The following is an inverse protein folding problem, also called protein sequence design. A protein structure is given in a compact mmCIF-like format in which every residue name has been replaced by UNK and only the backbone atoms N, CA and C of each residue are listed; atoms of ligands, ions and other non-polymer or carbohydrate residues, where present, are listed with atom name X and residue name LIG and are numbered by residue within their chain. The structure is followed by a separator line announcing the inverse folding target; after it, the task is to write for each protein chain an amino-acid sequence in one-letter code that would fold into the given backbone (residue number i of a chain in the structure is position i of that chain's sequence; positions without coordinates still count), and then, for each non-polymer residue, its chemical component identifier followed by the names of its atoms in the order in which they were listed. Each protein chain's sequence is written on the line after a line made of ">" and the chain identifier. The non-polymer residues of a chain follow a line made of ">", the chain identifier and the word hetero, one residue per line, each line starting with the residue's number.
data_IF_403622587981
#
_entry.id   IF_403622587981
#
_cell.length_a   1.000
_cell.length_b   1.000
_cell.length_c   1.000
_cell.angle_alpha   90.00
_cell.angle_beta   90.00
_cell.angle_gamma   90.00
#
_symmetry.space_group_name_H-M   'P 1'
#
loop_
_entity.id
_entity.type
_entity.pdbx_description
1 polymer ?
#
# COMPACT_ATOMS: atom_id res chain seq x y z
N UNK A 1 11.65 -99.77 -2.15
CA UNK A 1 10.81 -98.83 -1.83
C UNK A 1 9.99 -99.35 -1.27
N UNK A 2 10.16 -98.26 0.17
CA UNK A 2 9.38 -98.96 1.44
C UNK A 2 7.98 -98.24 1.45
N UNK A 3 6.66 -99.29 1.57
CA UNK A 3 5.30 -99.17 1.85
C UNK A 3 4.62 -98.14 2.26
N UNK A 4 5.69 -97.43 3.52
CA UNK A 4 5.03 -96.33 4.41
C UNK A 4 5.53 -94.88 3.93
N UNK A 5 6.56 -94.72 2.97
CA UNK A 5 6.76 -93.25 2.13
C UNK A 5 5.86 -92.87 1.06
N UNK A 6 5.42 -94.00 0.74
CA UNK A 6 4.22 -93.66 -0.48
C UNK A 6 3.21 -92.34 0.06
N UNK A 7 2.54 -93.13 1.30
CA UNK A 7 1.44 -92.20 1.84
C UNK A 7 1.96 -91.28 2.64
N UNK A 8 3.09 -90.72 2.91
CA UNK A 8 3.49 -89.66 4.01
C UNK A 8 4.03 -88.82 2.24
N UNK A 9 4.54 -89.11 1.32
CA UNK A 9 4.81 -88.88 0.32
C UNK A 9 3.23 -87.89 -0.65
N UNK A 10 2.67 -88.72 -0.77
CA UNK A 10 0.81 -88.14 -1.33
C UNK A 10 0.57 -87.02 -0.01
N UNK A 11 0.54 -87.38 1.46
CA UNK A 11 0.13 -86.62 1.95
C UNK A 11 1.30 -84.63 1.71
N UNK A 12 2.24 -85.31 1.52
CA UNK A 12 3.06 -84.20 1.43
C UNK A 12 2.72 -83.32 0.11
N UNK A 13 3.09 -83.91 -0.95
CA UNK A 13 2.35 -83.42 -2.26
C UNK A 13 0.90 -82.93 -2.26
N UNK A 14 -0.39 -83.41 -1.68
CA UNK A 14 -1.30 -82.97 -1.41
C UNK A 14 -2.02 -82.00 -0.28
N UNK A 15 -0.71 -81.26 0.23
CA UNK A 15 -0.29 -80.23 1.34
C UNK A 15 0.46 -79.17 0.36
N UNK A 16 0.86 -79.40 -0.80
CA UNK A 16 0.99 -78.47 -1.47
C UNK A 16 0.32 -77.73 -2.52
N UNK A 17 -0.01 -76.72 -1.49
CA UNK A 17 -1.11 -75.69 -2.23
C UNK A 17 -1.08 -75.42 -3.41
N UNK A 18 -1.63 -75.37 -4.60
CA UNK A 18 -1.48 -75.54 -6.22
C UNK A 18 -0.87 -73.63 -6.12
N UNK A 19 0.06 -73.90 -6.59
CA UNK A 19 0.41 -72.03 -6.33
C UNK A 19 -0.28 -71.73 -7.13
N UNK A 20 -1.19 -70.69 -7.11
CA UNK A 20 -2.18 -70.26 -7.41
C UNK A 20 -1.48 -68.71 -8.37
N UNK A 21 -1.18 -69.01 -9.61
CA UNK A 21 -0.14 -67.83 -10.39
C UNK A 21 -0.89 -66.55 -10.24
N UNK A 22 -2.01 -66.70 -10.52
CA UNK A 22 -2.72 -64.86 -9.62
C UNK A 22 -2.53 -64.41 -8.46
N UNK A 23 -2.83 -65.61 -7.56
CA UNK A 23 -2.70 -65.06 -6.03
C UNK A 23 -1.33 -65.01 -5.06
N UNK A 24 -0.18 -65.46 -6.10
CA UNK A 24 1.01 -65.58 -5.46
C UNK A 24 1.97 -64.63 -6.09
N UNK A 25 1.59 -64.03 -7.53
CA UNK A 25 2.43 -62.97 -8.34
C UNK A 25 1.40 -62.12 -8.76
N UNK A 26 0.38 -62.37 -9.35
CA UNK A 26 -0.25 -61.29 -10.25
C UNK A 26 -1.14 -60.13 -9.14
N UNK A 27 -1.93 -60.61 -8.32
CA UNK A 27 -2.78 -59.66 -7.02
C UNK A 27 -1.41 -59.53 -6.31
N UNK A 28 -0.38 -59.47 -5.80
CA UNK A 28 0.81 -58.27 -4.67
C UNK A 28 1.00 -57.43 -5.98
N UNK A 29 1.30 -57.59 -7.11
CA UNK A 29 1.58 -56.82 -8.42
C UNK A 29 0.54 -55.86 -8.84
N UNK A 30 -0.84 -55.98 -8.74
CA UNK A 30 -1.94 -55.51 -9.21
C UNK A 30 -2.30 -54.56 -7.84
N UNK A 31 -2.59 -55.62 -6.48
CA UNK A 31 -2.64 -54.38 -5.45
C UNK A 31 -1.59 -53.52 -5.09
N UNK A 32 -0.42 -53.70 -5.13
CA UNK A 32 0.43 -52.54 -5.19
C UNK A 32 0.44 -51.59 -6.31
N UNK A 33 -0.02 -51.81 -7.50
CA UNK A 33 -0.40 -50.61 -8.19
C UNK A 33 -1.35 -49.89 -8.07
N UNK A 34 -2.63 -50.55 -7.56
CA UNK A 34 -4.14 -49.85 -7.05
C UNK A 34 -3.29 -49.09 -5.79
N UNK A 35 -2.84 -49.30 -5.07
CA UNK A 35 -2.35 -48.66 -4.33
C UNK A 35 -1.76 -47.48 -4.27
N UNK A 36 -0.60 -47.57 -4.81
CA UNK A 36 0.43 -46.74 -5.58
C UNK A 36 -0.73 -45.03 -6.45
N UNK A 37 -1.40 -46.09 -7.38
CA UNK A 37 -2.45 -45.01 -7.99
C UNK A 37 -3.38 -44.20 -6.87
N UNK A 38 -3.64 -44.98 -6.17
CA UNK A 38 -5.02 -44.32 -5.07
C UNK A 38 -4.02 -43.11 -4.60
N UNK A 39 -2.84 -43.35 -3.89
CA UNK A 39 -1.71 -42.66 -3.14
C UNK A 39 -1.33 -41.66 -4.00
N UNK A 40 -1.25 -41.56 -5.48
CA UNK A 40 -1.02 -40.78 -6.28
C UNK A 40 -2.34 -39.96 -6.51
N UNK A 41 -3.68 -40.45 -6.32
CA UNK A 41 -4.48 -39.78 -6.81
C UNK A 41 -4.99 -38.80 -5.58
N UNK A 42 -4.82 -39.61 -4.12
CA UNK A 42 -4.97 -38.51 -3.25
C UNK A 42 -4.19 -37.43 -3.06
N UNK A 43 -2.97 -37.70 -3.06
CA UNK A 43 -1.69 -36.41 -2.94
C UNK A 43 -1.88 -35.68 -3.92
N UNK A 44 -2.20 -35.86 -5.04
CA UNK A 44 -2.60 -34.68 -6.49
C UNK A 44 -3.77 -33.80 -6.10
N UNK A 45 -4.93 -34.19 -5.31
CA UNK A 45 -6.19 -33.61 -5.20
C UNK A 45 -5.92 -33.21 -3.37
N UNK A 46 -4.81 -33.50 -2.75
CA UNK A 46 -4.35 -32.79 -1.83
C UNK A 46 -4.14 -31.54 -1.55
N UNK A 47 -2.64 -31.95 -2.64
CA UNK A 47 -1.76 -30.85 -3.05
C UNK A 47 -2.22 -29.91 -3.82
N UNK A 48 -3.35 -29.60 -4.82
CA UNK A 48 -4.14 -29.01 -5.59
C UNK A 48 -4.89 -28.03 -4.43
N UNK A 49 -5.66 -28.78 -3.90
CA UNK A 49 -6.24 -28.07 -3.01
C UNK A 49 -5.27 -27.49 -1.70
N UNK A 50 -4.49 -27.88 -1.34
CA UNK A 50 -3.90 -27.14 -0.48
C UNK A 50 -3.08 -25.71 -1.17
N UNK A 51 -2.01 -25.73 -2.10
CA UNK A 51 -2.11 -24.75 -3.36
C UNK A 51 -2.77 -23.85 -3.67
N UNK A 52 -4.07 -23.81 -3.84
CA UNK A 52 -5.17 -23.22 -3.97
C UNK A 52 -5.78 -22.59 -2.74
N UNK A 53 -5.59 -23.32 -1.70
CA UNK A 53 -5.71 -22.84 -0.76
C UNK A 53 -4.91 -21.52 -0.06
N UNK A 54 -3.69 -21.67 -0.03
CA UNK A 54 -2.24 -21.17 0.03
C UNK A 54 -2.51 -19.63 -0.48
N UNK A 55 -2.79 -20.20 -1.80
CA UNK A 55 -3.02 -18.83 -2.96
C UNK A 55 -3.95 -17.70 -2.40
N UNK A 56 -5.22 -18.77 -2.30
CA UNK A 56 -6.45 -17.15 -1.35
C UNK A 56 -6.17 -16.57 -0.42
N UNK A 57 -5.24 -17.96 0.70
CA UNK A 57 -4.74 -16.94 1.77
C UNK A 57 -4.07 -15.84 1.84
N UNK A 58 -2.87 -16.24 0.97
CA UNK A 58 -1.88 -15.05 0.44
C UNK A 58 -2.05 -14.02 -0.46
N UNK A 59 -3.19 -14.22 -1.54
CA UNK A 59 -4.00 -12.78 -1.65
C UNK A 59 -5.11 -12.00 -0.48
N UNK A 60 -5.26 -12.70 0.23
CA UNK A 60 -6.26 -11.87 1.41
C UNK A 60 -5.28 -10.88 2.06
N UNK A 61 -4.06 -12.02 2.76
CA UNK A 61 -3.02 -11.57 3.30
C UNK A 61 -2.42 -9.76 2.83
N UNK A 62 -2.28 -10.20 0.86
CA UNK A 62 -1.52 -9.25 0.27
C UNK A 62 -2.57 -8.07 0.17
N UNK A 63 -3.77 -8.18 0.16
CA UNK A 63 -4.54 -7.06 0.01
C UNK A 63 -4.81 -6.38 1.48
N UNK A 64 -4.87 -7.29 3.10
CA UNK A 64 -4.99 -6.27 4.11
C UNK A 64 -3.17 -5.72 4.28
N UNK A 65 -1.99 -6.14 3.71
CA UNK A 65 -0.92 -5.90 4.02
C UNK A 65 -0.82 -4.24 3.39
N UNK A 66 -1.16 -4.35 1.99
CA UNK A 66 -1.31 -2.89 1.23
C UNK A 66 -2.76 -2.81 2.02
N UNK A 67 -3.26 -2.47 2.65
CA UNK A 67 -4.94 -1.78 3.25
C UNK A 67 -4.09 -1.13 4.31
N UNK A 68 -3.64 -1.85 4.97
CA UNK A 68 -2.90 -0.92 6.49
C UNK A 68 -1.39 -0.20 5.69
N UNK A 69 -0.76 -0.74 4.70
CA UNK A 69 -0.17 0.53 4.55
C UNK A 69 0.00 1.74 3.83
N UNK A 70 -1.44 1.56 2.97
CA UNK A 70 -1.86 2.55 2.83
C UNK A 70 -3.13 3.75 3.76
N UNK A 71 -3.46 2.65 5.07
CA UNK A 71 -3.89 3.76 6.18
C UNK A 71 -2.69 4.16 7.00
N UNK A 72 -1.47 3.64 7.12
CA UNK A 72 -0.43 3.78 8.21
C UNK A 72 -0.24 5.72 6.80
N UNK A 73 0.31 5.67 5.71
CA UNK A 73 0.61 6.43 4.85
C UNK A 73 -0.23 7.83 5.21
N UNK A 74 -1.63 7.29 4.81
CA UNK A 74 -2.78 8.41 5.06
C UNK A 74 -2.77 8.78 6.32
N UNK A 75 -2.58 8.33 7.36
CA UNK A 75 -2.62 8.74 8.77
C UNK A 75 -0.98 9.55 9.23
N UNK A 76 -0.08 9.20 8.46
CA UNK A 76 0.97 9.81 8.43
C UNK A 76 0.72 11.36 7.94
N UNK A 77 0.24 11.78 6.83
CA UNK A 77 -0.22 12.81 6.17
C UNK A 77 -0.73 13.75 6.80
N UNK A 78 -2.24 12.93 7.12
CA UNK A 78 -3.10 13.66 8.14
C UNK A 78 -2.36 14.03 9.40
N UNK A 79 -1.70 13.77 10.41
CA UNK A 79 -0.60 14.02 11.25
C UNK A 79 0.01 14.79 11.02
N UNK A 80 0.62 14.88 9.57
CA UNK A 80 0.82 16.42 9.26
C UNK A 80 0.78 17.74 9.34
N UNK A 81 -0.43 17.25 8.25
CA UNK A 81 -1.49 18.59 7.95
C UNK A 81 -2.68 18.87 9.06
N UNK A 82 -2.56 18.32 10.34
CA UNK A 82 -3.51 18.79 11.37
C UNK A 82 -2.30 19.89 12.28
N UNK A 83 -0.74 19.70 11.97
CA UNK A 83 -0.42 20.91 12.33
C UNK A 83 -0.43 22.32 11.50
N UNK A 84 -0.79 22.67 10.51
CA UNK A 84 -1.78 23.70 9.68
C UNK A 84 -2.97 23.51 9.51
N UNK A 85 -3.58 22.92 9.58
CA UNK A 85 -5.38 22.77 9.42
C UNK A 85 -5.90 23.86 10.36
N UNK A 86 -6.64 24.40 9.59
CA UNK A 86 -7.71 25.76 10.51
C UNK A 86 -6.62 26.98 10.75
N UNK A 87 -5.47 26.81 10.67
CA UNK A 87 -4.46 27.79 10.22
C UNK A 87 -3.77 28.80 9.00
N UNK A 88 -4.42 28.48 8.06
CA UNK A 88 -4.68 29.18 6.58
C UNK A 88 -5.26 29.73 6.42
N UNK A 89 -4.43 31.04 5.57
CA UNK A 89 -5.14 32.02 4.85
C UNK A 89 -5.08 32.06 3.35
N UNK A 90 -5.24 32.82 2.51
CA UNK A 90 -4.66 32.53 0.83
C UNK A 90 -3.16 33.37 1.05
N UNK A 91 -2.71 34.22 1.60
CA UNK A 91 -1.78 34.82 1.99
C UNK A 91 -0.52 33.69 2.00
N UNK A 92 0.58 33.89 1.36
CA UNK A 92 1.59 32.90 1.14
C UNK A 92 2.68 33.22 1.90
N UNK A 93 2.68 34.37 2.98
CA UNK A 93 3.63 34.87 3.67
C UNK A 93 3.22 34.50 5.22
N UNK A 94 1.98 34.75 5.43
CA UNK A 94 0.96 34.13 6.02
C UNK A 94 1.00 32.59 6.22
N UNK A 95 0.71 32.02 5.61
CA UNK A 95 0.88 30.64 4.94
C UNK A 95 2.38 29.45 5.56
N UNK A 96 3.43 30.78 4.89
CA UNK A 96 4.75 30.02 5.42
C UNK A 96 5.22 30.07 7.10
N UNK A 97 4.54 31.39 7.83
CA UNK A 97 4.73 31.31 8.97
C UNK A 97 3.82 30.61 9.97
N UNK A 98 2.50 30.21 9.43
CA UNK A 98 2.18 29.67 10.06
C UNK A 98 2.03 27.66 10.14
N UNK A 99 2.74 27.64 8.94
CA UNK A 99 2.95 25.85 8.85
C UNK A 99 4.78 26.00 9.34
N UNK A 100 4.79 24.93 10.87
CA UNK A 100 5.90 24.97 11.24
C UNK A 100 6.37 23.73 11.11
N UNK A 101 8.16 23.81 11.45
CA UNK A 101 8.41 22.72 11.20
C UNK A 101 8.00 21.15 12.10
N UNK A 102 8.12 20.00 11.62
CA UNK A 102 7.36 18.86 12.56
C UNK A 102 8.21 17.73 12.81
N UNK A 103 8.81 17.58 13.91
CA UNK A 103 9.43 16.35 14.12
C UNK A 103 8.33 14.98 14.18
N UNK A 104 8.82 14.31 13.29
CA UNK A 104 7.87 13.53 12.40
C UNK A 104 8.61 12.27 12.34
N UNK A 105 7.98 10.86 13.04
CA UNK A 105 8.60 9.72 12.50
C UNK A 105 7.97 8.85 11.53
N UNK A 106 7.91 10.19 10.62
CA UNK A 106 7.56 9.25 9.40
C UNK A 106 8.35 8.70 8.86
N UNK A 107 8.18 7.20 8.45
CA UNK A 107 9.08 6.48 7.09
C UNK A 107 9.02 5.96 5.58
N UNK A 108 10.11 6.97 5.07
CA UNK A 108 9.56 5.83 3.73
C UNK A 108 9.16 4.81 3.26
N UNK A 109 8.00 4.73 2.37
CA UNK A 109 7.81 3.16 2.14
C UNK A 109 8.84 2.13 1.60
N UNK A 110 8.99 1.17 1.86
CA UNK A 110 9.55 0.28 0.82
C UNK A 110 8.50 -1.22 0.93
N UNK A 111 8.21 -1.08 -0.60
CA UNK A 111 7.12 -2.00 -1.04
C UNK A 111 7.27 -2.65 -2.30
N UNK A 112 7.02 -4.34 -1.65
CA UNK A 112 6.83 -5.34 -2.74
C UNK A 112 5.95 -4.73 -3.52
N UNK A 113 5.65 -4.55 -5.06
CA UNK A 113 4.89 -4.33 -5.87
C UNK A 113 4.78 -5.89 -6.80
N UNK A 114 5.58 -7.08 -6.66
CA UNK A 114 4.99 -8.05 -6.93
C UNK A 114 4.30 -9.17 -6.69
N UNK A 115 3.50 -8.51 -5.20
CA UNK A 115 2.79 -9.62 -4.55
C UNK A 115 1.72 -8.76 -5.03
N UNK A 116 1.36 -7.99 -5.80
CA UNK A 116 0.14 -7.18 -6.54
C UNK A 116 -0.49 -8.17 -7.69
N UNK A 117 0.79 -8.49 -8.24
CA UNK A 117 0.69 -9.31 -9.65
C UNK A 117 -0.66 -10.01 -10.16
N UNK A 118 -1.61 -10.88 -9.09
CA UNK A 118 -2.90 -10.96 -9.39
C UNK A 118 -3.86 -10.14 -10.02
N UNK A 119 -4.00 -8.66 -9.77
CA UNK A 119 -4.64 -7.96 -9.91
C UNK A 119 -4.59 -7.46 -11.18
N UNK A 120 -3.56 -7.64 -12.01
CA UNK A 120 -3.01 -7.02 -13.28
C UNK A 120 -4.09 -7.24 -13.91
N UNK A 121 -4.73 -6.67 -14.95
CA UNK A 121 -5.52 -7.20 -16.72
C UNK A 121 -4.56 -7.92 -17.54
N UNK A 122 -5.23 -9.07 -17.55
CA UNK A 122 -4.79 -9.59 -19.06
C UNK A 122 -5.03 -8.71 -20.24
N UNK A 123 -4.38 -8.70 -21.25
CA UNK A 123 -4.11 -7.94 -21.91
C UNK A 123 -5.79 -8.23 -22.77
N UNK A 124 -6.25 -9.40 -23.00
CA UNK A 124 -7.65 -8.85 -24.11
C UNK A 124 -9.04 -8.64 -23.30
N UNK A 125 -9.04 -8.48 -22.02
CA UNK A 125 -9.82 -7.22 -20.75
C UNK A 125 -9.49 -6.03 -20.80
N UNK A 126 -10.32 -5.29 -21.62
CA UNK A 126 -10.37 -3.64 -22.10
C UNK A 126 -10.78 -3.03 -21.09
N UNK A 127 -11.94 -3.62 -20.28
CA UNK A 127 -12.23 -2.95 -19.21
C UNK A 127 -11.76 -3.03 -17.89
N UNK A 128 -11.01 -3.98 -17.93
CA UNK A 128 -10.56 -4.25 -16.37
C UNK A 128 -8.57 -3.44 -16.58
N UNK A 129 -8.55 -3.05 -17.89
CA UNK A 129 -7.38 -2.09 -17.97
C UNK A 129 -7.54 -0.80 -17.96
N UNK A 130 -9.46 -0.22 -18.05
CA UNK A 130 -9.80 0.86 -17.28
C UNK A 130 -9.83 1.33 -15.99
N UNK A 131 -9.93 0.29 -15.08
CA UNK A 131 -9.91 0.30 -13.11
C UNK A 131 -8.75 0.83 -12.80
N UNK A 132 -8.66 2.38 -12.37
CA UNK A 132 -7.29 2.35 -12.14
C UNK A 132 -6.94 1.78 -11.31
N UNK A 133 -7.13 1.42 -9.67
CA UNK A 133 -6.39 0.49 -9.17
C UNK A 133 -6.10 -0.86 -9.25
N UNK A 134 -6.04 -1.43 -10.72
CA UNK A 134 -5.49 -2.43 -11.30
C UNK A 134 -4.43 -2.09 -11.90
N UNK A 135 -3.90 -0.95 -12.17
CA UNK A 135 -3.06 -0.57 -12.38
C UNK A 135 -1.97 -0.27 -11.61
N UNK A 136 -0.71 -1.25 -12.07
CA UNK A 136 0.51 -1.22 -11.14
C UNK A 136 1.15 -0.30 -11.14
N UNK A 137 1.27 0.66 -12.34
CA UNK A 137 2.09 1.96 -12.39
C UNK A 137 1.19 3.08 -11.54
N UNK A 138 0.15 3.18 -11.22
CA UNK A 138 -0.83 3.50 -10.65
C UNK A 138 -0.50 3.76 -8.97
N UNK A 139 -0.34 2.17 -8.92
CA UNK A 139 -0.24 2.16 -7.26
C UNK A 139 1.26 2.50 -6.76
N UNK A 140 2.51 2.37 -8.13
CA UNK A 140 4.04 2.31 -7.83
C UNK A 140 3.62 4.11 -7.20
N UNK A 141 2.85 5.07 -8.40
CA UNK A 141 3.16 6.46 -8.17
C UNK A 141 2.37 6.83 -6.85
N UNK A 142 1.28 6.35 -6.47
CA UNK A 142 0.95 6.40 -5.22
C UNK A 142 1.93 6.66 -3.88
N UNK A 143 2.72 5.71 -3.71
CA UNK A 143 3.80 4.89 -3.00
C UNK A 143 5.36 6.00 -3.29
N UNK A 144 5.21 6.10 -4.35
CA UNK A 144 6.85 6.88 -4.56
C UNK A 144 6.42 8.16 -4.60
N UNK A 145 5.10 9.23 -4.62
CA UNK A 145 4.34 10.32 -3.92
C UNK A 145 4.55 10.47 -2.91
N UNK A 146 4.43 9.38 -2.22
CA UNK A 146 4.06 9.61 -0.70
C UNK A 146 5.66 9.89 0.14
N UNK A 147 6.57 9.16 -0.81
CA UNK A 147 7.87 8.89 -0.78
C UNK A 147 8.33 10.58 -0.72
N UNK A 148 8.43 11.15 -2.16
CA UNK A 148 8.39 12.50 -2.26
C UNK A 148 8.15 13.48 -1.22
N UNK A 149 6.44 13.35 -0.93
CA UNK A 149 6.21 14.44 0.23
C UNK A 149 7.01 14.34 1.62
N UNK A 150 7.22 13.25 2.32
CA UNK A 150 8.23 12.94 3.23
C UNK A 150 9.40 13.72 2.96
N UNK A 151 10.26 13.61 1.96
CA UNK A 151 11.43 14.14 1.81
C UNK A 151 11.14 15.67 1.99
N UNK A 152 10.11 15.99 0.63
CA UNK A 152 9.63 17.45 0.95
C UNK A 152 9.85 18.19 2.21
N UNK A 153 8.54 17.60 3.02
CA UNK A 153 8.94 18.62 4.08
C UNK A 153 9.83 18.56 4.63
N UNK A 154 10.80 17.07 4.95
CA UNK A 154 11.77 17.21 5.55
C UNK A 154 12.94 18.22 5.02
N UNK A 155 13.10 18.18 3.77
CA UNK A 155 13.59 19.24 3.16
C UNK A 155 13.26 20.67 3.60
N UNK A 156 12.00 21.08 3.73
CA UNK A 156 11.42 22.25 3.94
C UNK A 156 11.19 22.70 5.53
N UNK A 157 11.54 21.67 6.25
CA UNK A 157 11.80 21.72 7.73
C UNK A 157 13.67 22.27 8.05
N UNK A 158 14.07 21.51 7.31
CA UNK A 158 16.09 21.99 6.69
C UNK A 158 15.84 23.28 6.74
N UNK A 159 15.07 23.88 6.01
CA UNK A 159 15.26 25.64 5.50
C UNK A 159 14.47 26.21 6.55
N UNK A 160 13.39 25.79 6.87
CA UNK A 160 12.50 26.58 8.14
C UNK A 160 13.29 27.00 8.97
N UNK A 161 13.95 25.91 9.76
CA UNK A 161 14.46 26.00 11.04
C UNK A 161 15.65 27.15 11.27
N UNK A 162 16.53 27.59 10.51
CA UNK A 162 17.55 28.29 10.52
C UNK A 162 16.68 30.42 10.13
N UNK A 163 15.72 29.63 9.44
CA UNK A 163 14.95 30.90 8.96
C UNK A 163 14.31 31.82 10.38
N UNK A 164 13.36 30.25 10.89
CA UNK A 164 12.96 30.57 12.17
C UNK A 164 13.33 31.06 13.67
N UNK A 165 14.87 31.06 14.03
CA UNK A 165 15.53 30.84 14.58
C UNK A 165 16.49 33.02 14.51
N UNK A 166 16.50 33.24 13.36
CA UNK A 166 16.46 34.70 12.78
C UNK A 166 15.55 35.33 13.50
N UNK A 167 13.99 34.95 12.89
CA UNK A 167 13.48 35.81 13.11
C UNK A 167 12.94 35.92 14.36
N UNK A 168 12.97 34.94 15.33
CA UNK A 168 12.46 34.68 17.02
C UNK A 168 14.14 35.42 17.28
N UNK A 169 15.21 35.20 16.67
CA UNK A 169 16.39 36.29 17.87
C UNK A 169 15.88 37.73 17.25
N UNK A 170 15.61 38.34 16.64
CA UNK A 170 15.27 39.71 15.74
C UNK A 170 14.16 40.28 16.28
N UNK A 171 12.97 39.19 16.13
CA UNK A 171 11.65 40.06 17.25
C UNK A 171 10.85 39.42 17.65
N UNK A 172 12.02 37.86 18.96
CA UNK A 172 11.03 37.50 19.18
C UNK A 172 10.16 38.06 20.39
N UNK A 173 10.70 39.36 20.96
CA UNK A 173 10.16 40.21 21.80
C UNK A 173 8.78 40.52 21.41
N UNK A 174 8.28 40.40 20.13
CA UNK A 174 6.66 41.13 19.60
C UNK A 174 5.71 40.31 20.15
N UNK A 175 6.00 38.95 20.40
CA UNK A 175 5.70 37.76 21.54
C UNK A 175 4.60 37.22 20.63
N UNK A 176 3.69 38.14 20.06
CA UNK A 176 2.26 37.69 18.87
C UNK A 176 1.90 38.49 18.17
N UNK A 177 2.44 39.54 17.33
CA UNK A 177 2.37 39.93 16.29
C UNK A 177 3.33 39.23 15.43
N UNK A 178 2.06 39.32 13.87
CA UNK A 178 2.73 38.60 12.56
C UNK A 178 3.75 39.52 12.02
N UNK A 179 4.76 39.10 11.99
CA UNK A 179 5.68 39.85 11.21
C UNK A 179 5.51 40.08 9.86
N UNK A 180 5.77 41.75 9.46
CA UNK A 180 5.17 41.69 8.26
C UNK A 180 6.34 41.54 7.28
N UNK A 181 5.87 41.62 5.95
CA UNK A 181 6.93 41.31 4.53
C UNK A 181 8.42 41.43 4.50
N UNK A 182 8.54 43.53 5.27
CA UNK A 182 9.45 44.44 5.61
C UNK A 182 10.75 43.93 6.45
N UNK A 183 9.96 43.24 7.59
CA UNK A 183 10.73 42.70 8.75
C UNK A 183 11.06 41.70 8.71
N UNK A 184 10.33 40.86 7.67
CA UNK A 184 11.05 39.50 7.31
C UNK A 184 12.20 39.64 6.35
N UNK A 185 12.03 40.33 5.10
CA UNK A 185 13.27 40.31 5.20
C UNK A 185 14.49 41.50 5.34
N UNK A 186 14.15 42.13 6.38
CA UNK A 186 15.62 42.76 6.78
C UNK A 186 16.07 41.83 7.63
N UNK A 187 15.61 40.86 8.44
CA UNK A 187 16.07 39.67 9.00
C UNK A 187 16.66 38.51 8.77
N UNK A 188 16.14 38.08 7.34
CA UNK A 188 15.73 36.90 6.38
C UNK A 188 16.67 37.31 5.19
N UNK A 189 17.39 36.35 4.49
CA UNK A 189 17.70 36.82 2.80
C UNK A 189 16.63 36.28 2.33
N UNK A 190 15.89 37.31 1.13
CA UNK A 190 14.47 37.43 0.24
C UNK A 190 14.58 35.99 -0.56
N UNK A 191 15.60 35.70 -1.03
CA UNK A 191 16.25 34.26 -1.49
C UNK A 191 15.37 33.51 -1.06
N UNK A 192 15.98 33.16 0.61
CA UNK A 192 15.78 31.87 1.02
C UNK A 192 14.18 31.86 1.76
N UNK A 193 13.78 32.73 1.82
CA UNK A 193 12.46 33.16 2.19
C UNK A 193 11.35 32.90 1.30
N UNK A 194 11.64 33.22 0.23
CA UNK A 194 10.75 32.64 -1.02
C UNK A 194 10.88 31.40 -1.79
N UNK A 195 12.17 30.52 -1.35
CA UNK A 195 12.36 29.29 -1.23
C UNK A 195 11.77 28.42 -0.07
N UNK A 196 11.83 29.04 1.21
CA UNK A 196 10.74 28.21 1.52
C UNK A 196 9.18 28.53 1.55
N UNK A 197 8.62 29.62 1.02
CA UNK A 197 7.42 29.19 0.46
C UNK A 197 6.99 28.71 -0.58
N UNK A 198 7.82 28.40 -1.44
CA UNK A 198 7.25 27.61 -2.59
C UNK A 198 7.18 26.18 -2.06
N UNK A 199 8.04 25.79 -1.42
CA UNK A 199 8.77 24.11 -0.85
C UNK A 199 7.03 24.18 0.34
N UNK A 200 6.73 25.30 0.84
CA UNK A 200 5.47 24.93 1.73
C UNK A 200 4.40 24.83 0.61
N UNK A 201 4.66 25.90 -0.14
CA UNK A 201 2.85 25.78 -0.91
C UNK A 201 2.88 24.32 -1.89
N UNK A 202 3.99 23.73 -2.28
CA UNK A 202 4.41 22.55 -3.03
C UNK A 202 3.90 21.55 -1.54
N UNK A 203 4.13 21.24 -0.51
CA UNK A 203 4.24 20.67 0.91
C UNK A 203 2.66 20.47 0.89
N UNK A 204 1.96 21.69 1.03
CA UNK A 204 0.23 21.47 1.59
C UNK A 204 -0.28 21.22 0.13
N UNK A 205 -0.25 21.46 -1.08
CA UNK A 205 -1.20 21.06 -1.98
C UNK A 205 -0.40 19.33 -2.79
N UNK A 206 0.68 18.90 -2.35
CA UNK A 206 0.63 17.72 -2.61
C UNK A 206 0.33 16.73 -1.59
N UNK A 207 0.15 17.38 -0.29
CA UNK A 207 -0.48 16.60 0.90
C UNK A 207 -1.70 16.43 0.71
N UNK A 208 -2.56 17.31 0.28
CA UNK A 208 -3.96 17.37 -0.04
C UNK A 208 -4.12 16.31 -0.82
N UNK A 209 -3.67 16.26 -2.23
CA UNK A 209 -3.87 15.32 -3.13
C UNK A 209 -3.62 14.09 -3.05
N UNK A 210 -2.54 13.76 -2.13
CA UNK A 210 -2.44 12.74 -1.72
C UNK A 210 -2.64 11.91 -0.58
N UNK A 211 -3.51 12.64 0.00
CA UNK A 211 -4.48 12.16 1.04
C UNK A 211 -5.75 11.96 0.27
N UNK A 212 -6.09 12.31 -0.61
CA UNK A 212 -7.42 11.73 -0.98
C UNK A 212 -7.39 10.56 -1.94
N UNK A 213 -6.13 10.31 -3.15
CA UNK A 213 -5.90 9.76 -3.97
C UNK A 213 -5.18 8.26 -3.04
N UNK A 214 -4.72 8.57 -1.37
CA UNK A 214 -5.01 7.19 -0.63
C UNK A 214 -6.08 6.88 -0.13
N UNK A 215 -7.02 7.54 0.14
CA UNK A 215 -8.18 7.32 0.66
C UNK A 215 -8.99 6.84 -0.93
N UNK A 216 -9.04 7.25 -1.74
CA UNK A 216 -9.41 6.61 -3.02
C UNK A 216 -9.32 5.21 -3.12
N UNK A 217 -7.82 4.64 -2.82
CA UNK A 217 -7.45 3.60 -2.96
C UNK A 217 -7.86 2.52 -2.00
N UNK A 218 -8.13 3.29 -1.02
CA UNK A 218 -8.41 2.44 0.62
C UNK A 218 -10.02 1.94 0.44
N UNK A 219 -10.61 2.69 -0.25
CA UNK A 219 -12.02 3.12 -0.66
C UNK A 219 -12.27 1.47 -1.53
N UNK A 220 -11.90 1.68 -2.93
CA UNK A 220 -11.99 0.81 -3.99
C UNK A 220 -10.89 -0.59 -4.22
N UNK A 221 -9.77 -0.54 -3.58
CA UNK A 221 -8.87 -1.36 -4.07
C UNK A 221 -9.26 -2.90 -3.07
N UNK A 222 -9.83 -2.97 -1.89
CA UNK A 222 -10.60 -3.86 -1.42
C UNK A 222 -11.68 -4.41 -2.11
N UNK A 223 -12.58 -3.93 -2.74
CA UNK A 223 -13.54 -4.29 -3.21
C UNK A 223 -12.74 -5.00 -4.70
N UNK A 224 -11.98 -4.64 -5.46
CA UNK A 224 -11.56 -5.08 -6.18
C UNK A 224 -10.90 -6.27 -6.11
N UNK A 225 -10.15 -6.01 -4.79
CA UNK A 225 -8.97 -7.66 -4.21
C UNK A 225 -10.00 -8.76 -4.20
N UNK A 226 -11.44 -8.69 -3.49
CA UNK A 226 -12.10 -9.04 -3.18
C UNK A 226 -12.93 -10.12 -3.90
N UNK A 227 -12.75 -9.17 -5.53
CA UNK A 227 -13.13 -9.91 -6.63
C UNK A 227 -12.08 -11.47 -7.20
N UNK A 228 -11.03 -11.29 -6.55
CA UNK A 228 -10.03 -11.97 -6.81
C UNK A 228 -10.08 -13.72 -5.95
N UNK A 229 -10.86 -12.51 -4.74
CA UNK A 229 -10.91 -14.17 -3.44
C UNK A 229 -12.20 -15.10 -3.94
N UNK A 230 -11.99 -16.39 -3.47
CA UNK A 230 -13.65 -17.02 -3.44
C UNK A 230 -14.18 -17.20 -2.34
N UNK A 231 -15.56 -16.46 -2.15
CA UNK A 231 -16.45 -16.27 -1.02
C UNK A 231 -15.69 -17.54 -0.16
N UNK A 232 -16.26 -18.64 -0.29
CA UNK A 232 -16.07 -19.81 0.69
C UNK A 232 -14.38 -19.65 1.65
N UNK A 233 -13.76 -18.61 0.64
CA UNK A 233 -12.18 -18.45 1.81
C UNK A 233 -12.27 -17.53 2.68
N UNK A 234 -13.09 -16.17 2.06
CA UNK A 234 -13.70 -15.05 3.00
C UNK A 234 -13.99 -15.53 4.28
N UNK A 235 -15.49 -16.40 4.34
CA UNK A 235 -15.66 -17.15 5.56
C UNK A 235 -14.64 -18.05 6.20
N UNK A 236 -13.58 -18.34 5.53
CA UNK A 236 -13.05 -19.54 6.51
C UNK A 236 -11.71 -19.34 7.15
N UNK A 237 -10.91 -17.96 5.88
CA UNK A 237 -9.84 -17.46 6.65
C UNK A 237 -9.77 -15.84 7.13
N UNK A 238 -10.78 -15.52 7.03
CA UNK A 238 -10.96 -13.53 7.69
C UNK A 238 -11.25 -13.04 6.34
N UNK A 239 -11.68 -11.92 7.09
CA UNK A 239 -12.11 -10.61 6.11
C UNK A 239 -11.06 -9.84 5.56
N UNK A 240 -11.19 -9.31 4.46
CA UNK A 240 -10.76 -8.02 3.45
C UNK A 240 -10.56 -7.03 4.65
N UNK A 241 -9.74 -6.43 4.88
CA UNK A 241 -10.15 -4.78 5.64
C UNK A 241 -10.54 -4.16 4.83
N UNK A 242 -11.64 -3.24 5.50
CA UNK A 242 -12.44 -2.07 4.60
C UNK A 242 -12.01 -1.04 5.37
N UNK A 243 -12.31 0.50 4.63
CA UNK A 243 -12.20 1.58 5.12
C UNK A 243 -13.32 2.29 5.10
N UNK A 244 -13.56 2.86 6.38
CA UNK A 244 -14.52 3.93 6.64
C UNK A 244 -14.05 5.05 7.39
N UNK A 245 -14.70 6.04 7.40
CA UNK A 245 -14.24 7.36 7.66
C UNK A 245 -15.77 7.37 8.52
N UNK A 246 -16.94 6.84 8.60
CA UNK A 246 -17.82 7.23 8.86
C UNK A 246 -18.05 7.57 10.46
N UNK A 247 -18.29 8.38 11.34
CA UNK A 247 -18.10 8.84 12.60
C UNK A 247 -17.42 9.52 13.23
N UNK A 248 -16.12 9.60 12.64
CA UNK A 248 -14.87 10.69 12.29
C UNK A 248 -15.30 11.78 11.72
N UNK A 249 -16.25 13.05 12.43
CA UNK A 249 -16.23 14.23 12.06
C UNK A 249 -14.90 15.56 11.44
N UNK A 250 -13.71 14.87 12.65
CA UNK A 250 -12.62 15.29 12.67
C UNK A 250 -11.51 14.76 11.81
N UNK A 251 -11.29 13.47 11.32
CA UNK A 251 -10.81 13.08 10.15
C UNK A 251 -11.82 13.64 8.79
N UNK A 252 -12.69 13.85 8.45
CA UNK A 252 -13.45 14.11 7.27
C UNK A 252 -13.11 15.72 7.05
N UNK A 253 -12.68 16.60 8.15
CA UNK A 253 -12.40 18.00 7.89
C UNK A 253 -10.84 17.90 7.48
N UNK A 254 -10.22 17.07 7.55
CA UNK A 254 -8.97 17.04 7.72
C UNK A 254 -8.27 16.54 6.39
N UNK A 255 -9.17 15.56 5.69
CA UNK A 255 -9.29 15.12 4.55
C UNK A 255 -9.39 15.95 3.37
N UNK A 256 -10.14 17.19 3.71
CA UNK A 256 -10.59 17.91 2.46
C UNK A 256 -9.72 19.27 2.54
N UNK A 257 -9.82 19.42 0.89
CA UNK A 257 -7.93 20.38 0.48
C UNK A 257 -8.47 21.65 1.34
N UNK A 258 -7.10 22.53 1.54
CA UNK A 258 -6.67 23.60 2.71
C UNK A 258 -7.54 24.31 1.32
N UNK A 259 -7.58 25.51 1.88
CA UNK A 259 -7.61 26.64 1.50
C UNK A 259 -6.36 27.01 -0.01
N UNK A 260 -7.20 27.35 -1.03
CA UNK A 260 -5.88 27.91 -2.54
C UNK A 260 -5.26 29.50 -1.61
N UNK A 261 -4.06 29.26 -2.41
CA UNK A 261 -3.08 30.16 -2.09
C UNK A 261 -2.92 31.36 -2.92
N UNK A 262 -3.06 32.62 -3.03
CA UNK A 262 -3.51 33.62 -3.60
C UNK A 262 -1.72 33.36 -4.60
N UNK A 263 -1.97 32.83 -5.79
CA UNK A 263 -1.00 32.20 -6.67
C UNK A 263 -0.77 33.78 -7.51
N UNK A 264 -1.56 34.80 -7.57
CA UNK A 264 -1.27 35.74 -8.28
C UNK A 264 0.04 36.33 -7.17
N UNK A 265 -0.16 36.49 -5.80
CA UNK A 265 0.89 36.86 -5.07
C UNK A 265 2.66 36.09 -5.42
N UNK A 266 2.05 34.57 -5.64
CA UNK A 266 3.39 33.77 -5.40
C UNK A 266 3.88 33.83 -6.49
N UNK A 267 3.22 34.11 -8.03
CA UNK A 267 3.55 34.41 -9.14
C UNK A 267 4.69 35.57 -9.36
N UNK A 268 4.11 36.43 -8.95
CA UNK A 268 4.70 37.77 -8.65
C UNK A 268 6.13 37.63 -7.76
N UNK A 269 5.99 36.57 -6.72
CA UNK A 269 7.43 36.59 -5.76
C UNK A 269 8.51 35.47 -6.82
N UNK A 270 8.06 34.49 -7.34
CA UNK A 270 8.48 33.48 -8.03
C UNK A 270 9.28 33.82 -9.32
N UNK A 271 8.46 35.20 -9.93
CA UNK A 271 9.17 35.96 -11.16
C UNK A 271 8.41 35.00 -12.58
N UNK A 272 7.33 34.63 -12.14
CA UNK A 272 6.63 33.70 -13.31
C UNK A 272 5.44 34.07 -13.21
N UNK A 273 4.63 33.18 -14.45
CA UNK A 273 3.33 33.59 -14.50
C UNK A 273 2.38 32.84 -13.59
N UNK A 274 0.68 33.07 -13.80
CA UNK A 274 -0.20 32.59 -12.57
C UNK A 274 -0.23 30.96 -13.61
N UNK A 275 -0.48 31.02 -14.52
CA UNK A 275 -0.47 29.59 -14.87
C UNK A 275 0.73 28.51 -15.25
N UNK A 276 1.94 29.36 -15.19
CA UNK A 276 3.02 28.50 -14.73
C UNK A 276 2.81 28.17 -13.62
N UNK A 277 3.09 28.71 -12.68
CA UNK A 277 2.97 28.54 -11.25
C UNK A 277 1.76 26.96 -10.39
N UNK A 278 0.85 27.40 -11.26
CA UNK A 278 -0.41 26.51 -10.77
C UNK A 278 0.02 24.92 -12.02
N UNK A 279 0.50 24.80 -12.85
CA UNK A 279 0.70 23.75 -13.87
C UNK A 279 1.19 23.58 -12.88
N UNK A 280 2.52 24.05 -12.29
CA UNK A 280 3.85 23.47 -11.73
C UNK A 280 3.30 22.58 -10.41
N UNK A 281 2.24 22.83 -9.96
CA UNK A 281 1.69 22.64 -8.75
C UNK A 281 0.49 21.61 -9.09
N UNK A 282 0.29 20.94 -10.02
CA UNK A 282 -0.03 19.64 -10.60
C UNK A 282 0.16 18.50 -10.50
N UNK A 283 -0.46 17.41 -9.59
CA UNK A 283 0.16 16.15 -8.99
C UNK A 283 -0.21 15.16 -9.60
N UNK A 284 -0.66 15.39 -10.83
CA UNK A 284 -1.18 14.55 -11.55
C UNK A 284 -2.14 13.13 -11.08
N UNK A 285 -2.58 14.01 -10.21
CA UNK A 285 -3.69 13.30 -9.21
C UNK A 285 -5.05 13.57 -9.51
N UNK A 286 -4.84 15.11 -10.21
CA UNK A 286 -6.35 15.47 -11.15
C UNK A 286 -7.21 14.67 -11.94
#
# INVERSE_FOLDING_TARGET
>A
MSPEIEPIVHAIESLRQEANPFKDYLFPIITGAFSSLLGFVVAYFTLTYQENTQTQKDRIKTINDWMLLAEGASSSLVAIKANYHGKLGNNPFQRTLSTHSIIHSTRKLDVNLSSLSFIIPRKEDKKSQEIKWRQLPRIRAMIENYNFIIELWDKRSEIERPIKEKLVKDYGTLAFAEVNREQIFKSVNPSEFIVLMDLTERAIKYTDDLIIEIKDFMTEFPEIGKSFINKKSLDNYGPVITYSAEGNEKLLTLIKKSPEVDYRMLADLLGETEEQVRSEYTTGYE
#
